data_IF_308730964358
#
_entry.id   IF_308730964358
#
_cell.length_a   1.000
_cell.length_b   1.000
_cell.length_c   1.000
_cell.angle_alpha   90.00
_cell.angle_beta   90.00
_cell.angle_gamma   90.00
#
_symmetry.space_group_name_H-M   'P 1'
#
loop_
_entity.id
_entity.type
_entity.pdbx_description
1 polymer ?
#
# COMPACT_ATOMS: atom_id res chain seq x y z
N UNK A 1 4.61 -24.87 21.21
CA UNK A 1 4.03 -24.89 22.17
C UNK A 1 5.03 -24.90 23.84
N UNK A 2 4.99 -26.13 23.55
CA UNK A 2 5.52 -26.79 24.62
C UNK A 2 7.06 -25.83 25.25
N UNK A 3 7.72 -25.96 24.25
CA UNK A 3 9.25 -25.01 24.23
C UNK A 3 9.22 -23.06 25.42
N UNK A 4 7.95 -22.77 25.44
CA UNK A 4 7.45 -21.57 26.26
C UNK A 4 7.56 -22.04 27.60
N UNK A 5 6.48 -23.23 27.42
CA UNK A 5 6.37 -23.63 29.28
C UNK A 5 7.58 -23.90 29.85
N UNK A 6 8.27 -24.77 29.10
CA UNK A 6 9.55 -25.21 29.73
C UNK A 6 10.58 -23.95 30.43
N UNK A 7 10.68 -22.96 29.22
CA UNK A 7 11.83 -22.01 29.16
C UNK A 7 11.19 -21.11 30.47
N UNK A 8 9.45 -20.74 31.11
CA UNK A 8 9.65 -20.19 31.72
C UNK A 8 9.35 -20.99 33.49
N UNK A 9 9.27 -22.35 33.18
CA UNK A 9 9.33 -23.05 34.27
C UNK A 9 11.14 -22.69 34.75
N UNK A 10 12.07 -22.85 33.72
CA UNK A 10 13.00 -22.42 34.19
C UNK A 10 13.62 -21.15 35.31
N UNK A 11 13.16 -20.24 33.87
CA UNK A 11 13.56 -19.31 34.60
C UNK A 11 13.28 -18.70 35.92
N UNK A 12 11.77 -19.40 36.48
CA UNK A 12 11.04 -19.51 37.61
C UNK A 12 11.96 -20.27 38.51
N UNK A 13 12.41 -21.24 38.34
CA UNK A 13 13.19 -22.12 39.11
C UNK A 13 14.89 -21.68 39.52
N UNK A 14 15.35 -20.47 38.37
CA UNK A 14 16.56 -20.29 38.65
C UNK A 14 16.30 -19.07 39.65
N UNK A 15 15.55 -18.61 39.14
CA UNK A 15 14.76 -16.87 40.52
C UNK A 15 14.35 -17.56 41.93
N UNK A 16 13.94 -18.78 41.88
CA UNK A 16 13.72 -19.43 43.35
C UNK A 16 14.94 -19.65 44.09
N UNK A 17 16.00 -20.31 42.74
CA UNK A 17 16.89 -20.49 43.70
C UNK A 17 18.37 -19.32 44.00
N UNK A 18 17.99 -17.73 43.19
CA UNK A 18 18.74 -17.02 44.00
C UNK A 18 17.89 -16.51 45.10
N UNK A 19 16.45 -16.65 44.89
CA UNK A 19 15.53 -16.11 46.68
C UNK A 19 16.58 -16.75 47.41
N UNK A 20 16.30 -18.66 47.44
CA UNK A 20 16.75 -18.80 48.29
C UNK A 20 18.73 -18.96 48.99
N UNK A 21 19.29 -18.52 48.12
CA UNK A 21 20.83 -18.40 48.31
C UNK A 21 20.92 -17.12 48.96
N UNK A 22 20.09 -16.22 48.81
CA UNK A 22 20.13 -14.70 49.39
C UNK A 22 19.76 -14.66 50.72
N UNK A 23 18.35 -15.72 50.58
CA UNK A 23 17.70 -15.37 52.23
C UNK A 23 19.04 -16.50 52.75
N UNK A 24 19.62 -17.45 52.33
CA UNK A 24 20.65 -18.40 53.04
C UNK A 24 21.35 -17.66 53.34
N UNK A 25 22.26 -16.38 52.71
CA UNK A 25 23.45 -15.74 53.23
C UNK A 25 22.94 -14.58 54.26
N UNK A 26 21.35 -14.03 54.21
CA UNK A 26 21.17 -13.12 54.78
C UNK A 26 20.68 -14.25 56.76
N UNK A 27 20.16 -15.32 56.31
CA UNK A 27 19.85 -15.94 57.87
C UNK A 27 21.33 -16.10 58.38
N UNK A 28 22.26 -16.34 57.82
CA UNK A 28 23.61 -16.80 58.49
C UNK A 28 24.41 -16.02 59.01
N UNK A 29 23.96 -14.55 58.00
CA UNK A 29 25.02 -13.59 58.24
C UNK A 29 24.49 -12.67 59.52
N UNK A 30 23.35 -13.12 59.34
CA UNK A 30 22.35 -12.42 60.99
C UNK A 30 23.00 -13.27 62.22
N UNK A 31 22.70 -14.87 61.68
CA UNK A 31 22.94 -16.03 63.01
C UNK A 31 24.60 -15.12 63.34
N UNK A 32 25.70 -15.40 62.72
CA UNK A 32 27.11 -14.64 62.88
C UNK A 32 27.34 -13.38 63.74
N UNK A 33 26.44 -12.56 63.19
CA UNK A 33 26.40 -10.98 64.22
C UNK A 33 25.40 -11.25 65.52
N UNK A 34 24.53 -11.76 65.58
CA UNK A 34 24.01 -12.73 66.84
C UNK A 34 24.91 -13.00 67.84
N UNK A 35 26.04 -13.97 67.34
CA UNK A 35 26.95 -14.81 67.93
C UNK A 35 28.27 -13.59 68.69
N UNK A 36 28.54 -12.98 67.15
CA UNK A 36 29.25 -11.74 67.90
C UNK A 36 28.82 -10.78 69.01
N UNK A 37 27.96 -9.98 68.97
CA UNK A 37 27.30 -10.05 70.05
C UNK A 37 26.73 -9.80 71.19
N UNK A 38 27.05 -11.66 71.78
CA UNK A 38 27.16 -12.48 72.74
C UNK A 38 28.25 -13.15 72.91
N UNK A 39 29.31 -12.11 73.96
CA UNK A 39 30.55 -12.72 74.53
C UNK A 39 30.67 -14.01 75.23
N UNK A 40 29.61 -14.17 76.19
CA UNK A 40 29.39 -15.52 76.55
C UNK A 40 29.07 -17.05 75.36
N UNK A 41 28.93 -16.94 74.23
CA UNK A 41 29.17 -18.10 73.43
C UNK A 41 30.22 -17.66 72.62
N UNK A 42 30.78 -16.34 72.28
CA UNK A 42 31.66 -16.34 71.21
C UNK A 42 33.42 -17.00 71.70
N UNK A 43 33.12 -18.22 71.42
CA UNK A 43 34.35 -19.08 71.28
C UNK A 43 34.66 -19.01 69.53
N UNK A 44 36.14 -19.60 69.39
CA UNK A 44 36.69 -19.00 68.65
C UNK A 44 36.49 -20.27 67.93
N UNK A 45 36.24 -21.92 68.04
CA UNK A 45 35.63 -23.22 67.14
C UNK A 45 34.16 -23.30 67.18
N UNK A 46 33.30 -21.96 67.15
CA UNK A 46 32.13 -21.70 66.91
C UNK A 46 31.90 -20.56 66.01
N UNK A 47 33.19 -19.45 65.71
CA UNK A 47 33.01 -18.74 65.00
C UNK A 47 33.39 -19.11 63.63
N UNK A 48 34.78 -20.30 63.71
CA UNK A 48 34.94 -20.82 62.00
C UNK A 48 33.80 -21.80 61.47
N UNK A 49 32.53 -21.87 62.25
CA UNK A 49 31.97 -23.03 61.52
C UNK A 49 30.80 -21.79 61.06
N UNK A 50 30.63 -20.43 61.62
CA UNK A 50 29.74 -19.79 61.16
C UNK A 50 29.97 -19.26 60.12
N UNK A 51 31.46 -18.57 60.10
CA UNK A 51 32.44 -18.67 58.72
C UNK A 51 31.89 -19.42 57.47
N UNK A 52 32.46 -20.67 57.80
CA UNK A 52 32.30 -21.34 56.62
C UNK A 52 31.28 -22.04 56.29
N UNK A 53 30.13 -21.54 57.02
CA UNK A 53 28.79 -21.31 56.38
C UNK A 53 27.93 -20.47 55.93
N UNK A 54 29.01 -19.26 56.14
CA UNK A 54 28.62 -17.88 55.04
C UNK A 54 29.60 -18.15 53.89
N UNK A 55 30.18 -18.92 53.74
CA UNK A 55 31.39 -18.67 52.64
C UNK A 55 30.54 -19.80 51.56
N UNK A 56 29.86 -20.72 52.45
CA UNK A 56 29.24 -21.53 51.34
C UNK A 56 27.81 -20.48 51.11
N UNK A 57 27.49 -20.53 51.68
CA UNK A 57 26.18 -19.65 51.12
C UNK A 57 26.52 -18.42 50.02
N UNK A 58 27.45 -17.31 50.28
CA UNK A 58 28.24 -16.71 49.63
C UNK A 58 28.37 -17.10 47.91
N UNK A 59 29.10 -18.57 47.95
CA UNK A 59 29.51 -18.94 46.80
C UNK A 59 28.76 -19.28 46.11
N UNK A 60 27.49 -19.57 46.77
CA UNK A 60 26.42 -20.58 46.04
C UNK A 60 25.35 -19.21 45.63
N UNK A 61 25.29 -18.36 45.98
CA UNK A 61 24.49 -16.92 45.57
C UNK A 61 25.34 -16.85 44.65
N UNK A 62 26.59 -16.76 44.41
CA UNK A 62 27.56 -16.56 42.93
C UNK A 62 27.25 -17.01 42.17
N UNK A 63 27.07 -18.49 42.01
CA UNK A 63 26.93 -19.48 40.89
C UNK A 63 25.65 -19.09 40.24
N UNK A 64 24.23 -19.28 41.23
CA UNK A 64 23.21 -18.99 40.88
C UNK A 64 23.14 -18.01 40.04
N UNK A 65 23.57 -17.04 40.53
CA UNK A 65 23.42 -15.44 40.09
C UNK A 65 23.75 -15.54 38.68
N UNK A 66 24.96 -16.19 38.16
CA UNK A 66 25.88 -16.43 37.39
C UNK A 66 25.10 -17.44 36.51
N UNK A 67 24.38 -18.63 36.81
CA UNK A 67 23.28 -19.08 35.94
C UNK A 67 22.41 -18.64 35.70
N UNK A 68 21.54 -17.75 36.23
CA UNK A 68 20.46 -16.87 35.54
C UNK A 68 20.99 -15.85 34.73
N UNK A 69 22.48 -15.09 34.98
CA UNK A 69 23.21 -14.16 33.99
C UNK A 69 22.95 -15.18 32.47
N UNK A 70 23.43 -16.50 32.90
CA UNK A 70 23.97 -17.40 31.45
C UNK A 70 22.74 -18.02 30.83
N UNK A 71 21.97 -18.22 31.52
CA UNK A 71 20.29 -18.12 31.14
C UNK A 71 19.64 -17.37 30.38
N UNK A 72 19.84 -15.95 30.66
CA UNK A 72 19.52 -15.03 29.88
C UNK A 72 20.58 -14.70 28.69
N UNK A 73 21.93 -15.33 28.48
CA UNK A 73 22.68 -15.04 27.91
C UNK A 73 21.99 -15.70 26.43
N UNK A 74 21.99 -17.01 27.15
CA UNK A 74 21.62 -18.09 25.94
C UNK A 74 19.83 -17.94 26.05
N UNK A 75 19.29 -17.34 26.34
CA UNK A 75 18.00 -17.16 25.96
C UNK A 75 17.75 -16.05 25.06
N UNK A 76 18.84 -14.94 24.73
CA UNK A 76 19.09 -14.07 23.13
C UNK A 76 19.69 -14.64 22.49
N UNK A 77 20.89 -15.50 22.43
CA UNK A 77 21.35 -15.85 21.63
C UNK A 77 20.29 -16.94 20.99
N UNK A 78 19.77 -18.08 21.49
CA UNK A 78 18.66 -18.59 20.95
C UNK A 78 17.32 -18.20 20.47
N UNK A 79 17.21 -17.19 20.66
CA UNK A 79 15.66 -15.71 19.74
C UNK A 79 16.85 -15.53 18.78
N UNK A 80 17.95 -15.00 18.91
CA UNK A 80 18.62 -14.72 17.76
C UNK A 80 18.91 -15.59 16.77
N UNK A 81 19.54 -16.74 16.99
CA UNK A 81 18.92 -17.76 16.01
C UNK A 81 18.18 -17.88 15.05
N UNK A 82 16.79 -18.57 15.96
CA UNK A 82 15.40 -18.52 15.92
C UNK A 82 15.41 -17.68 14.80
N UNK A 83 15.36 -16.35 15.23
CA UNK A 83 15.36 -15.17 13.85
C UNK A 83 15.88 -15.13 12.82
N UNK A 84 17.05 -15.38 12.72
CA UNK A 84 18.46 -15.67 11.81
C UNK A 84 17.65 -16.78 10.76
N UNK A 85 17.82 -18.14 11.38
CA UNK A 85 17.04 -19.26 10.75
C UNK A 85 15.62 -18.81 9.79
N UNK A 86 14.70 -18.09 10.57
CA UNK A 86 13.28 -17.63 9.89
C UNK A 86 13.82 -16.98 8.83
N UNK A 87 14.22 -15.89 8.53
CA UNK A 87 14.66 -15.31 7.92
C UNK A 87 15.61 -15.30 6.51
N UNK A 88 16.28 -16.50 7.04
CA UNK A 88 17.11 -16.95 5.38
C UNK A 88 16.42 -18.07 5.00
N UNK A 89 14.63 -19.10 5.38
CA UNK A 89 13.73 -19.99 5.10
C UNK A 89 13.25 -18.47 3.98
N UNK A 90 12.61 -17.59 5.03
CA UNK A 90 11.99 -16.55 4.01
C UNK A 90 12.38 -16.07 2.91
N UNK A 91 13.76 -15.79 2.79
CA UNK A 91 14.32 -15.18 1.93
C UNK A 91 14.57 -16.20 0.77
N UNK A 92 14.80 -17.40 1.20
CA UNK A 92 14.41 -18.47 -0.22
C UNK A 92 13.45 -18.62 -0.57
N UNK A 93 11.93 -18.62 0.44
CA UNK A 93 10.78 -18.91 -0.23
C UNK A 93 10.85 -17.45 -1.12
N UNK A 94 10.85 -16.18 -0.42
CA UNK A 94 11.00 -15.24 -1.48
C UNK A 94 11.48 -14.75 -2.66
N UNK A 95 12.89 -15.66 -2.87
CA UNK A 95 14.06 -15.64 -3.86
C UNK A 95 13.31 -16.92 -5.06
N UNK A 96 12.32 -17.82 -4.60
CA UNK A 96 11.52 -18.89 -5.08
C UNK A 96 10.76 -18.40 -5.69
N UNK A 97 9.58 -17.83 -5.59
CA UNK A 97 8.50 -16.77 -5.64
C UNK A 97 8.77 -15.96 -6.65
N UNK A 98 9.55 -15.19 -6.80
CA UNK A 98 10.62 -14.30 -7.38
C UNK A 98 10.56 -14.90 -8.58
N UNK A 99 11.31 -15.90 -8.66
CA UNK A 99 12.14 -16.91 -9.88
C UNK A 99 10.47 -17.46 -10.60
N UNK A 100 9.70 -17.96 -9.92
CA UNK A 100 8.40 -18.26 -10.28
C UNK A 100 7.53 -17.37 -11.19
N UNK A 101 7.27 -15.89 -10.33
CA UNK A 101 6.55 -15.25 -10.86
C UNK A 101 7.64 -14.66 -12.23
N UNK A 102 9.27 -14.70 -12.54
CA UNK A 102 9.45 -14.27 -13.42
C UNK A 102 9.23 -15.47 -14.60
N UNK A 103 9.45 -16.41 -14.16
CA UNK A 103 8.94 -17.88 -15.27
C UNK A 103 7.81 -17.72 -15.45
N UNK A 104 6.61 -17.45 -14.58
CA UNK A 104 5.63 -17.09 -15.15
C UNK A 104 5.01 -16.28 -16.02
N UNK A 105 5.39 -15.26 -15.76
CA UNK A 105 5.36 -13.75 -16.96
C UNK A 105 6.58 -14.19 -17.92
N UNK A 106 7.81 -14.31 -18.13
CA UNK A 106 8.75 -15.03 -18.94
C UNK A 106 7.56 -16.29 -19.63
N UNK A 107 6.67 -16.83 -19.38
CA UNK A 107 5.95 -18.30 -20.11
C UNK A 107 4.83 -17.24 -20.57
N UNK A 108 4.39 -16.24 -20.34
CA UNK A 108 3.38 -15.14 -20.77
C UNK A 108 3.44 -14.84 -21.70
N UNK A 109 5.15 -13.70 -21.84
CA UNK A 109 5.59 -13.24 -23.22
C UNK A 109 6.04 -13.92 -24.11
N UNK A 110 6.01 -15.83 -23.83
CA UNK A 110 6.89 -16.66 -24.61
C UNK A 110 5.32 -16.69 -25.63
N UNK A 111 4.65 -17.15 -24.52
CA UNK A 111 3.06 -18.18 -25.14
C UNK A 111 2.11 -16.92 -26.25
N UNK A 112 2.57 -15.52 -25.79
CA UNK A 112 1.93 -14.49 -26.60
C UNK A 112 3.03 -13.98 -28.17
N UNK A 113 4.51 -15.01 -27.52
CA UNK A 113 5.35 -14.74 -28.69
C UNK A 113 4.57 -16.47 -29.83
N UNK A 114 4.15 -17.53 -29.26
CA UNK A 114 3.86 -19.13 -30.19
C UNK A 114 2.87 -18.84 -30.23
N UNK A 115 1.69 -18.40 -30.07
CA UNK A 115 0.71 -17.87 -30.14
C UNK A 115 0.56 -17.15 -31.70
N UNK A 116 1.85 -16.68 -32.12
CA UNK A 116 2.35 -15.76 -33.36
C UNK A 116 2.00 -16.73 -34.24
N UNK A 117 2.24 -18.04 -34.16
CA UNK A 117 2.28 -19.17 -34.67
C UNK A 117 1.16 -19.42 -35.87
N UNK A 118 0.26 -19.00 -34.98
CA UNK A 118 -1.43 -19.24 -35.20
C UNK A 118 -1.99 -17.56 -36.24
N UNK A 119 -1.07 -16.48 -35.99
CA UNK A 119 -0.90 -15.51 -35.83
C UNK A 119 -0.90 -15.17 -37.92
N UNK A 120 -0.79 -15.38 -38.78
CA UNK A 120 -0.23 -15.52 -39.81
C UNK A 120 -1.60 -15.07 -40.63
N UNK A 121 -2.68 -15.94 -40.64
CA UNK A 121 -4.40 -15.25 -40.91
C UNK A 121 -4.31 -14.38 -39.99
N UNK A 122 -4.24 -13.89 -38.77
CA UNK A 122 -4.96 -12.66 -38.03
C UNK A 122 -4.36 -11.80 -38.00
N UNK A 123 -3.19 -11.79 -37.84
CA UNK A 123 -2.66 -10.54 -38.32
C UNK A 123 -2.39 -9.85 -39.73
N UNK A 124 -2.68 -10.65 -40.88
CA UNK A 124 -2.97 -10.11 -42.12
C UNK A 124 -4.36 -9.53 -42.06
N UNK A 125 -5.32 -10.39 -41.53
CA UNK A 125 -6.86 -10.17 -41.71
C UNK A 125 -6.62 -8.76 -40.52
N UNK A 126 -6.07 -8.53 -39.57
CA UNK A 126 -5.91 -7.29 -38.83
C UNK A 126 -5.23 -5.94 -39.63
N UNK A 127 -3.72 -6.33 -39.76
CA UNK A 127 -3.79 -5.35 -41.03
C UNK A 127 -4.44 -5.05 -42.52
N UNK A 128 -5.21 -6.35 -42.97
CA UNK A 128 -6.76 -5.74 -43.57
C UNK A 128 -7.66 -5.03 -43.40
N UNK A 129 -8.11 -5.36 -42.10
CA UNK A 129 -9.19 -4.27 -40.85
C UNK A 129 -8.39 -2.91 -41.09
N UNK A 130 -7.60 -2.73 -39.82
CA UNK A 130 -6.46 -1.62 -40.32
C UNK A 130 -6.68 -0.82 -41.27
N UNK A 131 -6.05 -1.17 -42.37
CA UNK A 131 -6.01 -0.97 -43.67
C UNK A 131 -7.65 -0.14 -44.48
N UNK A 132 -8.43 -0.98 -44.15
CA UNK A 132 -10.24 -0.81 -44.75
C UNK A 132 -10.17 0.38 -43.56
N UNK A 133 -10.06 0.26 -42.26
CA UNK A 133 -10.59 1.16 -41.12
C UNK A 133 -9.68 2.46 -41.64
N UNK A 134 -9.02 2.74 -42.14
CA UNK A 134 -7.80 3.45 -42.57
C UNK A 134 -8.54 4.97 -44.09
N UNK A 135 -8.82 3.54 -44.77
CA UNK A 135 -9.41 4.20 -45.95
C UNK A 135 -11.07 4.94 -45.67
N UNK A 136 -11.33 3.57 -44.35
CA UNK A 136 -12.95 4.18 -44.26
C UNK A 136 -12.25 5.71 -43.62
N UNK A 137 -12.47 6.41 -42.73
CA UNK A 137 -11.61 7.01 -42.15
C UNK A 137 -10.96 8.25 -43.02
N UNK A 138 -10.57 8.48 -43.95
CA UNK A 138 -9.96 9.45 -44.58
C UNK A 138 -11.47 9.77 -45.82
N UNK A 139 -12.14 8.53 -46.71
CA UNK A 139 -13.24 9.26 -47.13
C UNK A 139 -13.99 9.31 -46.44
N UNK A 140 -14.51 9.15 -44.79
CA UNK A 140 -14.81 9.83 -44.17
C UNK A 140 -14.66 11.33 -43.45
N UNK A 141 -13.33 11.99 -43.36
CA UNK A 141 -12.90 12.54 -43.62
C UNK A 141 -13.42 13.53 -44.57
N UNK A 142 -12.94 13.13 -45.96
CA UNK A 142 -13.37 14.15 -47.30
C UNK A 142 -14.72 14.47 -47.12
N UNK A 143 -15.40 13.40 -47.01
CA UNK A 143 -16.78 13.54 -47.20
C UNK A 143 -17.42 14.94 -45.83
N UNK A 144 -16.74 14.90 -44.83
CA UNK A 144 -16.82 15.28 -44.03
C UNK A 144 -16.36 16.95 -44.46
N UNK A 145 -15.57 17.45 -44.96
CA UNK A 145 -14.95 18.46 -45.29
C UNK A 145 -16.07 18.98 -46.35
N UNK A 146 -16.08 18.32 -47.54
CA UNK A 146 -17.48 18.27 -48.64
C UNK A 146 -18.38 19.34 -48.19
N UNK A 147 -19.08 18.48 -46.90
CA UNK A 147 -20.24 18.54 -46.29
C UNK A 147 -19.93 20.09 -45.33
N UNK A 148 -19.20 20.38 -44.56
CA UNK A 148 -18.69 21.49 -43.92
C UNK A 148 -18.75 22.53 -44.91
N UNK A 149 -18.23 22.42 -46.08
CA UNK A 149 -17.68 23.38 -47.03
C UNK A 149 -19.29 23.59 -47.60
N UNK A 150 -20.25 22.87 -47.89
CA UNK A 150 -21.70 22.61 -48.40
C UNK A 150 -22.49 23.63 -47.21
N UNK A 151 -21.98 23.28 -46.44
CA UNK A 151 -22.91 23.57 -44.86
C UNK A 151 -22.37 25.12 -44.98
N UNK A 152 -21.41 25.81 -45.02
CA UNK A 152 -21.00 26.99 -45.23
C UNK A 152 -21.49 27.51 -46.50
N UNK A 153 -21.71 27.23 -47.77
CA UNK A 153 -22.04 27.73 -48.42
C UNK A 153 -23.51 27.88 -48.62
N UNK A 154 -24.26 27.31 -48.08
CA UNK A 154 -26.03 27.04 -47.80
C UNK A 154 -26.28 27.97 -46.69
N UNK A 155 -25.04 27.74 -45.77
CA UNK A 155 -25.76 29.37 -44.95
C UNK A 155 -24.99 30.47 -45.17
N UNK A 156 -24.52 30.77 -46.20
CA UNK A 156 -23.97 31.97 -46.63
C UNK A 156 -25.42 32.62 -48.00
N UNK A 157 -25.55 31.09 -48.15
CA UNK A 157 -26.93 31.70 -49.48
C UNK A 157 -28.43 31.89 -48.48
N UNK A 158 -28.41 31.71 -47.45
CA UNK A 158 -29.72 31.31 -46.82
C UNK A 158 -29.13 32.94 -46.08
N UNK A 159 -28.39 33.70 -45.39
CA UNK A 159 -28.24 34.78 -44.90
C UNK A 159 -28.34 35.62 -45.86
N UNK A 160 -27.94 35.35 -47.29
CA UNK A 160 -28.21 36.42 -48.27
C UNK A 160 -29.90 36.86 -48.83
N UNK A 161 -29.91 35.44 -48.71
CA UNK A 161 -31.48 35.30 -49.09
C UNK A 161 -32.90 36.07 -48.31
N UNK A 162 -32.13 35.75 -46.84
CA UNK A 162 -33.43 36.54 -45.57
C UNK A 162 -32.69 38.12 -46.13
N UNK A 163 -31.25 38.50 -46.54
CA UNK A 163 -31.45 40.34 -46.16
C UNK A 163 -31.87 40.43 -47.74
N UNK A 164 -32.47 39.78 -48.70
CA UNK A 164 -33.06 40.20 -49.86
C UNK A 164 -34.48 39.98 -49.98
N UNK A 165 -34.50 38.95 -48.82
CA UNK A 165 -36.32 39.16 -48.14
C UNK A 165 -36.99 39.83 -47.44
N UNK A 166 -35.56 40.83 -46.12
CA UNK A 166 -35.97 41.87 -45.97
C UNK A 166 -36.28 43.33 -46.87
N UNK A 167 -35.25 43.04 -48.05
CA UNK A 167 -35.33 44.43 -48.58
C UNK A 167 -36.48 44.50 -49.38
N UNK A 168 -36.92 43.02 -50.34
CA UNK A 168 -38.09 43.07 -50.60
C UNK A 168 -39.34 43.30 -49.72
N UNK A 169 -39.50 43.28 -48.55
CA UNK A 169 -40.27 43.33 -47.82
C UNK A 169 -40.64 44.63 -47.59
N UNK A 170 -39.74 45.51 -47.34
CA UNK A 170 -39.47 46.95 -46.89
C UNK A 170 -39.79 47.70 -48.37
N UNK A 171 -39.74 47.47 -49.42
CA UNK A 171 -40.11 47.54 -50.58
C UNK A 171 -41.57 47.82 -51.14
N UNK A 172 -42.31 46.30 -50.58
CA UNK A 172 -43.40 46.45 -50.61
C UNK A 172 -44.07 46.99 -49.83
N UNK A 173 -43.89 47.17 -48.33
CA UNK A 173 -44.54 47.94 -47.69
C UNK A 173 -44.10 49.70 -47.84
N UNK A 174 -43.22 49.77 -48.40
CA UNK A 174 -43.48 51.41 -49.46
C UNK A 174 -43.91 51.54 -50.25
N UNK A 175 -44.08 50.75 -51.28
CA UNK A 175 -45.41 50.60 -52.22
C UNK A 175 -46.55 50.53 -51.83
N UNK A 176 -46.98 49.54 -50.50
CA UNK A 176 -48.25 49.56 -49.95
C UNK A 176 -48.79 51.00 -49.30
N UNK A 177 -47.74 51.27 -48.62
CA UNK A 177 -48.08 52.82 -47.87
C UNK A 177 -48.20 54.23 -49.36
N UNK A 178 -47.34 54.16 -49.93
CA UNK A 178 -48.13 54.85 -51.15
C UNK A 178 -48.83 54.57 -51.93
N UNK A 179 -49.65 53.26 -52.39
CA UNK A 179 -50.57 52.51 -52.75
C UNK A 179 -51.85 53.59 -51.76
N UNK A 180 -51.51 53.11 -50.55
CA UNK A 180 -52.85 53.67 -49.50
C UNK A 180 -52.85 55.11 -49.23
N UNK A 181 -51.92 55.52 -49.54
CA UNK A 181 -51.67 57.05 -49.87
C UNK A 181 -52.68 57.55 -50.92
N UNK A 182 -52.63 56.70 -51.82
CA UNK A 182 -52.86 57.31 -53.40
C UNK A 182 -54.15 56.92 -53.50
N UNK A 183 -54.93 55.67 -52.69
CA UNK A 183 -55.95 55.20 -52.88
C UNK A 183 -57.11 55.70 -51.29
N UNK A 184 -56.61 56.08 -50.22
CA UNK A 184 -56.96 56.64 -49.39
C UNK A 184 -57.54 58.35 -49.01
N UNK A 185 -56.99 58.97 -49.94
CA UNK A 185 -57.36 60.62 -49.77
C UNK A 185 -59.04 60.72 -50.50
N UNK A 186 -60.01 59.79 -50.24
CA UNK A 186 -61.63 59.41 -50.44
C UNK A 186 -62.61 58.93 -49.47
N UNK A 187 -62.66 60.27 -48.72
CA UNK A 187 -63.80 60.27 -47.70
C UNK A 187 -64.12 60.41 -46.41
N UNK A 188 -64.36 61.07 -45.69
CA UNK A 188 -64.94 61.61 -44.42
C UNK A 188 -64.04 61.96 -43.19
N UNK A 189 -64.04 62.89 -42.79
CA UNK A 189 -65.39 63.93 -42.30
C UNK A 189 -65.38 65.12 -41.95
N UNK A 190 -66.13 66.61 -42.37
CA UNK A 190 -66.63 67.51 -41.67
C UNK A 190 -67.25 68.02 -40.46
N UNK A 191 -66.09 68.68 -39.24
CA UNK A 191 -66.63 69.47 -38.31
C UNK A 191 -66.32 70.96 -38.04
N UNK A 192 -66.95 71.78 -38.17
CA UNK A 192 -66.78 73.22 -37.25
C UNK A 192 -65.56 74.08 -37.63
#
# INVERSE_FOLDING_TARGET
AYGSFYFRGCICLLTLMICEAARSVWTQNNAYQKLKDNPQDFRAETESVFLMRLFRAQRNLYISGFSLFLWFVLYRLVQLITEHARLIATSEASLAQAKSASEAASKFLSQDKSAKGESSDKEVALKAEVEKLKKRLEAEEEERKRIETDRDMVKKQADQMSKEYDRVSAECQALQKKLTAATGAGDSKKSD
#
